data_IF_471434257428
#
_entry.id   IF_471434257428
#
_cell.length_a   1.000
_cell.length_b   1.000
_cell.length_c   1.000
_cell.angle_alpha   90.00
_cell.angle_beta   90.00
_cell.angle_gamma   90.00
#
_symmetry.space_group_name_H-M   'P 1'
#
loop_
_entity.id
_entity.type
_entity.pdbx_description
1 polymer ?
#
# COMPACT_ATOMS: atom_id res chain seq x y z
N UNK A 1 -21.20 -0.28 -3.39
CA UNK A 1 -19.92 0.22 -3.75
C UNK A 1 -19.58 -0.43 -5.70
N UNK A 2 -19.74 -1.49 -5.61
CA UNK A 2 -19.41 -1.85 -7.31
C UNK A 2 -20.37 -1.61 -8.01
N UNK A 3 -21.23 -2.16 -7.82
CA UNK A 3 -22.98 -1.74 -8.52
C UNK A 3 -23.00 0.17 -8.83
N UNK A 4 -22.62 0.68 -7.49
CA UNK A 4 -22.65 1.94 -7.99
C UNK A 4 -21.67 2.77 -8.68
N UNK A 5 -20.65 2.07 -8.53
CA UNK A 5 -19.37 2.63 -9.39
C UNK A 5 -20.19 2.41 -11.04
N UNK A 6 -20.52 1.63 -11.23
CA UNK A 6 -21.29 1.25 -12.54
C UNK A 6 -22.47 2.09 -12.94
N UNK A 7 -23.30 2.33 -11.71
CA UNK A 7 -24.44 3.00 -11.83
C UNK A 7 -24.21 4.71 -12.65
N UNK A 8 -22.97 5.10 -12.27
CA UNK A 8 -22.63 6.12 -12.20
C UNK A 8 -21.87 6.44 -13.61
N UNK A 9 -21.37 5.18 -14.22
CA UNK A 9 -21.03 5.48 -15.37
C UNK A 9 -21.07 6.47 -16.43
N UNK A 10 -22.87 6.98 -16.67
CA UNK A 10 -23.11 7.32 -16.99
C UNK A 10 -22.84 9.27 -16.65
N UNK A 11 -22.17 9.48 -15.39
CA UNK A 11 -21.62 10.97 -15.27
C UNK A 11 -20.44 11.09 -15.95
N UNK A 12 -19.75 10.17 -16.14
CA UNK A 12 -18.24 10.32 -16.61
C UNK A 12 -18.60 10.63 -18.20
N UNK A 13 -19.37 9.54 -18.64
CA UNK A 13 -19.25 9.63 -20.54
C UNK A 13 -20.88 8.93 -20.83
N UNK A 14 -21.61 10.00 -20.73
CA UNK A 14 -23.30 9.76 -21.40
C UNK A 14 -23.64 8.67 -22.24
N UNK A 15 -22.60 8.17 -23.16
CA UNK A 15 -23.29 6.92 -23.85
C UNK A 15 -23.16 5.57 -23.18
N UNK A 16 -22.28 5.89 -21.84
CA UNK A 16 -22.05 4.57 -21.31
C UNK A 16 -23.52 4.33 -20.12
N UNK A 17 -24.38 4.10 -20.94
CA UNK A 17 -25.97 3.74 -20.27
C UNK A 17 -26.16 2.25 -19.97
N UNK A 18 -25.96 1.68 -18.93
CA UNK A 18 -26.22 0.40 -18.91
C UNK A 18 -27.45 0.39 -17.97
N UNK A 19 -28.72 -0.81 -18.37
CA UNK A 19 -29.45 -1.42 -17.81
C UNK A 19 -29.22 -2.08 -16.58
N UNK A 20 -30.15 -2.28 -15.81
CA UNK A 20 -29.94 -2.43 -14.03
C UNK A 20 -29.31 -4.02 -14.13
N UNK A 21 -29.99 -4.77 -15.02
CA UNK A 21 -29.88 -6.04 -14.82
C UNK A 21 -27.97 -6.06 -15.39
N UNK A 22 -27.52 -5.43 -16.15
CA UNK A 22 -26.15 -5.89 -16.89
C UNK A 22 -25.28 -4.93 -15.60
N UNK A 23 -25.04 -4.07 -14.84
CA UNK A 23 -25.03 -3.26 -13.55
C UNK A 23 -24.88 -4.45 -12.62
N UNK A 24 -25.83 -4.88 -12.06
CA UNK A 24 -26.29 -6.08 -11.06
C UNK A 24 -25.28 -7.36 -11.90
N UNK A 25 -25.22 -7.79 -13.18
CA UNK A 25 -24.50 -8.78 -13.78
C UNK A 25 -22.84 -8.59 -13.34
N UNK A 26 -22.10 -7.57 -13.55
CA UNK A 26 -20.97 -6.80 -13.75
C UNK A 26 -20.48 -6.42 -12.61
N UNK A 27 -21.34 -6.24 -11.58
CA UNK A 27 -20.52 -5.70 -10.30
C UNK A 27 -19.73 -7.03 -9.69
N UNK A 28 -19.77 -7.92 -9.92
CA UNK A 28 -18.92 -9.00 -9.35
C UNK A 28 -17.65 -9.06 -9.83
N UNK A 29 -17.39 -8.63 -11.09
CA UNK A 29 -16.31 -8.56 -11.99
C UNK A 29 -15.33 -7.50 -11.65
N UNK A 30 -16.35 -6.45 -10.94
CA UNK A 30 -15.78 -4.93 -10.80
C UNK A 30 -15.13 -5.01 -9.16
N UNK A 31 -16.27 -5.59 -8.11
CA UNK A 31 -15.58 -5.68 -7.02
C UNK A 31 -14.33 -6.71 -6.90
N UNK A 32 -13.94 -7.62 -7.85
CA UNK A 32 -12.30 -7.80 -7.55
C UNK A 32 -11.13 -7.07 -7.85
N UNK A 33 -12.01 -5.69 -8.80
CA UNK A 33 -10.97 -4.72 -8.94
C UNK A 33 -10.40 -3.99 -7.69
N UNK A 34 -11.46 -4.07 -7.03
CA UNK A 34 -11.74 -3.32 -5.26
C UNK A 34 -10.73 -4.01 -4.60
N UNK A 35 -11.05 -5.69 -4.68
CA UNK A 35 -10.52 -6.65 -3.64
C UNK A 35 -8.71 -6.80 -4.30
N UNK A 36 -8.22 -6.42 -5.22
CA UNK A 36 -6.93 -6.38 -5.54
C UNK A 36 -6.21 -4.78 -5.44
N UNK A 37 -6.86 -3.78 -4.39
CA UNK A 37 -6.78 -2.82 -3.79
C UNK A 37 -7.29 -1.72 -4.85
N UNK A 38 -8.18 -1.84 -6.26
CA UNK A 38 -7.89 -0.57 -7.10
C UNK A 38 -8.84 0.42 -6.36
N UNK A 39 -8.58 1.55 -6.41
CA UNK A 39 -9.05 3.18 -6.14
C UNK A 39 -10.55 2.93 -7.18
N UNK A 40 -11.77 3.10 -6.28
CA UNK A 40 -13.15 3.36 -6.99
C UNK A 40 -13.12 4.57 -8.26
N UNK A 41 -12.39 5.29 -7.76
CA UNK A 41 -12.51 7.25 -8.79
C UNK A 41 -11.48 6.21 -10.41
N UNK A 42 -10.27 5.61 -9.79
CA UNK A 42 -9.36 5.09 -10.72
C UNK A 42 -10.31 4.28 -11.79
N UNK A 43 -10.99 3.18 -10.75
CA UNK A 43 -11.68 2.18 -11.61
C UNK A 43 -13.45 2.45 -12.76
N UNK A 44 -13.30 3.55 -11.96
CA UNK A 44 -14.87 4.41 -12.73
C UNK A 44 -14.16 5.31 -14.33
N UNK A 45 -12.52 5.62 -14.02
CA UNK A 45 -12.20 6.63 -14.91
C UNK A 45 -11.14 5.23 -16.00
N UNK A 46 -10.84 4.72 -15.63
CA UNK A 46 -10.68 3.06 -16.56
C UNK A 46 -11.35 2.56 -17.17
N UNK A 47 -12.46 2.40 -16.74
CA UNK A 47 -13.47 1.54 -17.10
C UNK A 47 -13.96 2.65 -18.78
N UNK A 48 -13.98 3.93 -18.45
CA UNK A 48 -14.83 5.04 -19.27
C UNK A 48 -13.40 5.70 -20.10
N UNK A 49 -12.34 5.35 -20.26
CA UNK A 49 -11.30 6.30 -20.58
C UNK A 49 -11.30 5.24 -21.84
N UNK A 50 -11.05 6.58 -23.46
CA UNK A 50 -10.36 5.74 -24.62
C UNK A 50 -11.48 4.84 -25.16
N UNK A 51 -12.92 5.62 -25.39
CA UNK A 51 -13.82 4.71 -25.91
C UNK A 51 -13.97 4.45 -27.19
N UNK A 52 -14.09 3.59 -27.87
CA UNK A 52 -14.50 4.04 -29.25
C UNK A 52 -15.36 4.71 -30.18
N UNK A 53 -15.30 5.03 -31.12
CA UNK A 53 -15.90 5.65 -31.80
C UNK A 53 -16.96 5.33 -33.61
N UNK A 54 -17.66 4.18 -33.41
CA UNK A 54 -18.77 4.74 -32.86
C UNK A 54 -19.05 3.64 -31.97
N UNK A 55 -19.61 4.18 -30.49
CA UNK A 55 -19.72 3.13 -29.76
C UNK A 55 -21.23 1.90 -29.43
N UNK A 56 -20.66 1.17 -29.98
CA UNK A 56 -21.92 0.09 -30.28
C UNK A 56 -22.26 -0.36 -29.65
N UNK A 57 -21.54 -1.32 -28.60
CA UNK A 57 -22.19 -1.68 -27.33
C UNK A 57 -21.35 -1.32 -25.95
N UNK A 58 -22.28 -0.64 -25.02
CA UNK A 58 -22.06 -0.28 -23.98
C UNK A 58 -21.48 -1.35 -22.87
N UNK A 59 -22.42 -2.21 -22.70
CA UNK A 59 -22.40 -3.11 -22.10
C UNK A 59 -20.89 -4.12 -22.25
N UNK A 60 -20.90 -4.48 -23.42
CA UNK A 60 -20.01 -5.48 -24.19
C UNK A 60 -18.11 -4.90 -23.95
N UNK A 61 -17.67 -3.86 -23.81
CA UNK A 61 -16.93 -2.89 -23.87
C UNK A 61 -16.73 -2.49 -22.52
N UNK A 62 -17.44 -2.65 -21.21
CA UNK A 62 -17.47 -2.65 -19.91
C UNK A 62 -16.99 -3.78 -19.51
N UNK A 63 -18.17 -5.18 -19.82
CA UNK A 63 -17.67 -6.04 -19.54
C UNK A 63 -16.27 -6.69 -20.23
N UNK A 64 -15.65 -6.53 -21.40
CA UNK A 64 -14.25 -6.74 -21.41
C UNK A 64 -13.40 -5.91 -20.86
N UNK A 65 -13.47 -4.89 -20.39
CA UNK A 65 -12.63 -4.20 -19.73
C UNK A 65 -12.50 -4.35 -18.19
N UNK A 66 -13.72 -4.97 -17.48
CA UNK A 66 -13.38 -5.40 -16.39
C UNK A 66 -12.28 -6.47 -16.28
N UNK A 67 -12.76 -7.52 -17.03
CA UNK A 67 -11.35 -8.73 -17.65
C UNK A 67 -10.43 -8.42 -18.23
N UNK A 68 -10.19 -7.91 -19.40
CA UNK A 68 -9.03 -7.64 -19.86
C UNK A 68 -7.95 -6.36 -19.01
N UNK A 69 -8.38 -5.92 -18.41
CA UNK A 69 -7.44 -4.50 -17.44
C UNK A 69 -7.36 -4.79 -16.04
N UNK A 70 -8.06 -6.02 -15.66
CA UNK A 70 -8.41 -6.51 -14.39
C UNK A 70 -6.66 -5.96 -13.71
N UNK A 71 -6.78 -5.13 -12.83
CA UNK A 71 -5.61 -5.35 -11.79
C UNK A 71 -4.73 -6.23 -12.03
N UNK A 72 -3.41 -6.52 -12.00
CA UNK A 72 -2.31 -7.45 -11.45
C UNK A 72 -2.71 -7.52 -9.79
N UNK A 73 -2.70 -8.49 -9.38
CA UNK A 73 -2.46 -8.49 -7.65
C UNK A 73 -1.53 -7.74 -7.27
N UNK A 74 -1.46 -6.70 -6.64
CA UNK A 74 -0.03 -6.20 -5.58
C UNK A 74 -0.03 -6.87 -4.52
N UNK A 75 0.68 -7.45 -4.40
CA UNK A 75 1.43 -8.59 -2.99
C UNK A 75 1.44 -6.99 -1.57
N UNK A 76 0.41 -7.30 -0.31
CA UNK A 76 0.56 -5.84 0.38
C UNK A 76 2.06 -6.63 0.87
N UNK A 77 2.75 -5.53 0.78
CA UNK A 77 3.64 -5.85 1.31
C UNK A 77 3.96 -5.41 2.84
N UNK A 78 4.02 -6.84 3.69
CA UNK A 78 4.11 -6.46 5.08
C UNK A 78 4.48 -4.95 5.70
N UNK A 79 3.91 -4.31 6.67
CA UNK A 79 4.55 -3.03 6.92
C UNK A 79 5.93 -3.19 7.11
N UNK A 80 6.82 -1.92 6.59
CA UNK A 80 8.56 -2.24 6.76
C UNK A 80 8.49 -2.09 8.32
N UNK A 81 9.48 -3.03 8.90
CA UNK A 81 9.55 -3.12 10.04
C UNK A 81 10.28 -1.55 10.77
N UNK A 82 9.67 -0.87 11.48
CA UNK A 82 10.43 0.34 12.03
C UNK A 82 11.75 -0.01 11.92
N UNK A 83 12.02 0.95 11.32
CA UNK A 83 14.02 1.46 11.29
C UNK A 83 14.11 1.66 13.10
N UNK A 84 14.97 0.45 13.53
CA UNK A 84 15.70 0.62 14.74
C UNK A 84 17.23 1.13 14.46
N UNK A 85 17.38 2.26 14.60
CA UNK A 85 18.92 2.80 14.51
C UNK A 85 19.81 2.23 15.25
N UNK A 86 21.08 1.75 15.06
CA UNK A 86 21.55 1.22 16.06
C UNK A 86 22.68 2.36 16.84
N UNK A 87 23.14 1.65 17.83
CA UNK A 87 23.01 1.99 19.12
C UNK A 87 24.37 2.92 18.78
N UNK A 88 24.53 4.85 19.31
CA UNK A 88 25.10 5.89 18.99
C UNK A 88 26.86 5.26 19.35
N UNK A 89 27.46 5.85 18.66
CA UNK A 89 28.93 6.03 18.62
C UNK A 89 29.05 6.82 20.55
N UNK A 90 29.88 5.96 21.23
CA UNK A 90 30.18 6.20 22.37
C UNK A 90 31.75 6.16 22.82
N UNK A 91 32.50 7.23 23.37
CA UNK A 91 33.84 7.22 23.36
C UNK A 91 34.29 6.26 25.26
N UNK A 92 34.95 5.63 25.33
CA UNK A 92 35.04 4.93 26.82
C UNK A 92 35.90 5.81 27.86
N UNK A 93 35.51 6.08 28.89
CA UNK A 93 36.16 6.69 29.48
C UNK A 93 37.07 6.25 30.06
N UNK A 94 37.39 4.92 29.93
CA UNK A 94 39.01 4.33 30.43
C UNK A 94 39.99 3.93 29.33
N UNK A 95 39.65 3.69 28.21
CA UNK A 95 40.24 3.28 27.53
C UNK A 95 40.42 4.12 25.97
N UNK A 96 39.52 5.33 26.16
CA UNK A 96 39.61 6.00 24.98
C UNK A 96 39.02 5.72 23.56
N UNK A 97 38.52 4.16 23.67
CA UNK A 97 38.24 3.64 22.57
C UNK A 97 36.40 3.89 22.25
N UNK A 98 36.31 4.19 21.06
CA UNK A 98 34.79 3.93 20.45
C UNK A 98 34.57 2.78 20.30
N UNK A 99 33.04 3.08 20.53
CA UNK A 99 32.26 1.86 20.88
C UNK A 99 30.92 2.23 20.20
N UNK A 100 29.49 1.19 20.53
CA UNK A 100 28.52 1.13 20.57
C UNK A 100 27.92 1.00 21.62
N UNK A 101 26.81 2.23 21.85
CA UNK A 101 25.90 1.96 22.83
C UNK A 101 25.29 2.89 24.12
N UNK A 102 23.97 2.38 24.19
CA UNK A 102 22.88 3.61 24.69
C UNK A 102 23.27 4.69 25.00
N UNK A 103 23.70 4.35 26.28
CA UNK A 103 24.09 5.20 27.02
C UNK A 103 25.86 5.32 27.52
N UNK A 104 26.57 6.54 27.77
CA UNK A 104 27.75 6.77 27.94
C UNK A 104 28.35 5.98 28.72
N UNK A 105 29.57 5.30 28.68
CA UNK A 105 30.08 5.08 30.11
C UNK A 105 31.48 3.62 29.41
N UNK A 106 32.36 2.70 29.76
CA UNK A 106 33.08 1.67 29.78
C UNK A 106 32.96 0.61 28.47
N UNK A 107 33.94 0.84 27.93
CA UNK A 107 33.81 -0.79 26.88
C UNK A 107 34.14 -1.70 27.97
N UNK A 108 33.53 -2.79 27.14
CA UNK A 108 33.16 -4.14 27.69
C UNK A 108 35.12 -4.77 28.01
N UNK A 109 35.58 -4.53 27.19
CA UNK A 109 37.22 -4.61 27.22
C UNK A 109 38.33 -4.18 28.46
N UNK A 110 36.89 -3.04 28.83
CA UNK A 110 38.06 -2.69 30.20
C UNK A 110 38.04 -3.42 31.22
N UNK A 111 38.88 -3.66 32.30
CA UNK A 111 38.29 -4.28 33.74
C UNK A 111 37.30 -3.38 34.41
N UNK A 112 36.21 -4.18 35.31
CA UNK A 112 35.27 -3.36 36.09
C UNK A 112 36.25 -2.64 37.14
N UNK A 113 35.61 -1.19 36.93
CA UNK A 113 35.80 -0.27 37.99
C UNK A 113 35.44 -1.25 39.52
N UNK A 114 36.70 -1.34 40.29
CA UNK A 114 35.83 -2.29 41.67
C UNK A 114 35.23 -0.41 42.74
N UNK A 115 33.63 -0.83 42.19
CA UNK A 115 32.82 0.29 43.05
C UNK A 115 32.80 -1.06 44.23
N UNK A 116 33.70 -0.99 45.22
CA UNK A 116 33.21 -1.32 46.61
C UNK A 116 34.48 -0.96 47.92
N UNK A 117 34.89 0.46 48.01
CA UNK A 117 35.60 0.46 48.61
C UNK A 117 35.63 1.92 49.31
N UNK A 118 34.87 2.29 50.30
CA UNK A 118 34.59 3.56 51.36
C UNK A 118 33.15 3.66 51.58
N UNK A 119 33.09 2.72 53.22
CA UNK A 119 31.90 3.05 54.31
C UNK A 119 32.52 2.25 55.27
N UNK A 120 33.76 2.88 55.69
CA UNK A 120 34.16 2.70 57.28
C UNK A 120 33.81 3.94 58.13
#
# INVERSE_FOLDING_TARGET
MAAEILAGLPRRDARLVLPEKDVRRLAPGLARWLERGADPESCGRTLAASLPEPLKTPVGIIAHRIVALLPAWMPVLPPRRAFVPPDPFQTCDGCERVFRSREPGRCRDCPPTDRTAAAA
#
